data_IF_297559752905
#
_entry.id   IF_297559752905
#
_cell.length_a   1.000
_cell.length_b   1.000
_cell.length_c   1.000
_cell.angle_alpha   90.00
_cell.angle_beta   90.00
_cell.angle_gamma   90.00
#
_symmetry.space_group_name_H-M   'P 1'
#
loop_
_entity.id
_entity.type
_entity.pdbx_description
1 polymer ?
#
# COMPACT_ATOMS: atom_id res chain seq x y z
N UNK A 1 -14.71 15.20 6.34
CA UNK A 1 -13.56 14.19 6.45
C UNK A 1 -12.56 13.90 5.12
N UNK A 2 -11.78 13.25 5.50
CA UNK A 2 -10.77 13.20 4.82
C UNK A 2 -10.72 11.95 4.05
N UNK A 3 -11.48 11.49 3.04
CA UNK A 3 -11.48 10.61 2.12
C UNK A 3 -11.03 9.83 1.77
N UNK A 4 -9.75 10.64 1.10
CA UNK A 4 -8.08 9.86 0.68
C UNK A 4 -7.36 9.14 1.92
N UNK A 5 -7.67 9.51 3.16
CA UNK A 5 -7.34 8.66 4.49
C UNK A 5 -7.89 7.45 4.96
N UNK A 6 -9.48 7.49 4.52
CA UNK A 6 -9.96 6.42 4.63
C UNK A 6 -9.92 5.47 3.72
N UNK A 7 -9.67 5.73 2.42
CA UNK A 7 -9.51 4.96 1.00
C UNK A 7 -8.48 4.13 1.40
N UNK A 8 -7.27 5.04 1.42
CA UNK A 8 -6.16 4.21 1.99
C UNK A 8 -5.99 3.23 2.98
N UNK A 9 -6.39 3.44 4.14
CA UNK A 9 -7.16 2.93 5.32
C UNK A 9 -7.39 1.21 5.24
N UNK A 10 -8.57 1.58 4.05
CA UNK A 10 -9.64 0.45 3.45
C UNK A 10 -8.64 -0.66 2.23
N UNK A 11 -7.49 0.61 1.45
CA UNK A 11 -7.20 -0.25 0.62
C UNK A 11 -6.05 -1.60 1.19
N UNK A 12 -5.45 -0.85 2.14
CA UNK A 12 -4.26 -1.55 2.73
C UNK A 12 -5.47 -3.24 3.48
N UNK A 13 -6.43 -2.47 4.38
CA UNK A 13 -7.19 -3.96 5.43
C UNK A 13 -7.37 -4.56 3.83
N UNK A 14 -7.98 -4.05 2.68
CA UNK A 14 -8.10 -5.23 1.74
C UNK A 14 -7.34 -5.81 1.12
N UNK A 15 -6.35 -5.47 0.64
CA UNK A 15 -5.15 -5.93 0.47
C UNK A 15 -4.61 -7.33 1.19
N UNK A 16 -4.57 -6.95 2.72
CA UNK A 16 -4.65 -7.81 3.42
C UNK A 16 -4.65 -9.16 3.62
N UNK A 17 -6.33 -8.62 3.78
CA UNK A 17 -7.24 -9.67 4.10
C UNK A 17 -7.28 -10.63 2.66
N UNK A 18 -7.14 -9.71 1.45
CA UNK A 18 -7.27 -10.39 0.46
C UNK A 18 -6.29 -11.68 0.21
N UNK A 19 -5.06 -12.04 0.54
CA UNK A 19 -4.15 -12.29 1.06
C UNK A 19 -4.55 -13.97 1.99
N UNK A 20 -5.01 -13.22 3.09
CA UNK A 20 -5.35 -14.57 3.60
C UNK A 20 -6.88 -15.04 3.39
N UNK A 21 -7.68 -14.85 2.52
CA UNK A 21 -8.17 -15.66 1.31
C UNK A 21 -7.57 -16.83 0.46
N UNK A 22 -6.98 -15.86 -0.50
CA UNK A 22 -5.81 -16.64 -1.45
C UNK A 22 -4.82 -16.21 -1.44
N UNK A 23 -4.15 -17.03 -0.91
CA UNK A 23 -2.46 -17.14 0.04
C UNK A 23 -1.57 -17.10 -1.46
N UNK A 24 -0.66 -16.28 -1.29
CA UNK A 24 -0.22 -15.67 -2.59
C UNK A 24 0.47 -14.59 -2.09
N UNK A 25 1.87 -15.03 -2.11
CA UNK A 25 2.53 -14.03 -1.04
C UNK A 25 2.68 -12.31 -1.65
N UNK A 26 2.54 -11.89 -2.62
CA UNK A 26 2.53 -10.51 -3.42
C UNK A 26 1.73 -9.75 -2.76
N UNK A 27 0.27 -10.25 -2.13
CA UNK A 27 -1.15 -9.22 -1.94
C UNK A 27 -0.21 -8.79 -0.44
N UNK A 28 0.03 -9.36 0.78
CA UNK A 28 0.72 -9.01 1.38
C UNK A 28 1.94 -7.46 1.15
N UNK A 29 2.55 -7.57 0.53
CA UNK A 29 3.24 -6.89 -0.40
C UNK A 29 2.69 -5.86 -1.07
N UNK A 30 1.73 -5.55 -1.51
CA UNK A 30 0.64 -4.67 -1.59
C UNK A 30 0.31 -4.01 -0.52
N UNK A 31 -0.38 -4.68 0.59
CA UNK A 31 -0.50 -4.63 1.26
C UNK A 31 0.15 -3.06 2.59
N UNK A 32 1.00 -3.66 2.27
CA UNK A 32 2.49 -2.97 3.35
C UNK A 32 2.34 -1.50 2.45
N UNK A 33 2.60 -1.49 1.11
CA UNK A 33 2.83 -0.32 0.19
C UNK A 33 1.41 0.42 0.43
N UNK A 34 0.70 0.07 0.59
CA UNK A 34 -0.82 0.92 0.71
C UNK A 34 -0.31 1.46 2.21
N UNK A 35 -0.37 0.56 3.01
CA UNK A 35 -0.21 0.83 4.74
C UNK A 35 0.79 2.26 4.62
N UNK A 36 1.95 2.05 4.41
CA UNK A 36 2.87 3.21 3.80
C UNK A 36 2.22 4.09 3.26
N UNK A 37 1.05 4.32 2.32
CA UNK A 37 0.58 5.64 1.42
C UNK A 37 -0.01 6.62 2.03
N UNK A 38 -0.81 5.37 3.00
CA UNK A 38 -1.90 5.96 4.24
C UNK A 38 -0.98 6.46 5.43
N UNK A 39 0.09 5.84 6.22
CA UNK A 39 0.72 6.92 6.84
C UNK A 39 0.91 8.15 6.58
N UNK A 40 1.69 8.16 4.98
CA UNK A 40 2.42 9.19 4.20
C UNK A 40 1.04 10.59 4.40
N UNK A 41 -0.04 10.19 3.82
CA UNK A 41 -1.51 11.11 3.52
C UNK A 41 -2.08 11.51 5.03
N UNK A 42 -1.68 10.53 5.70
CA UNK A 42 -2.69 10.68 7.24
C UNK A 42 -0.81 11.73 7.72
N UNK A 43 0.00 11.72 7.41
CA UNK A 43 0.75 13.01 8.34
C UNK A 43 1.09 14.11 7.51
N UNK A 44 0.97 13.99 6.14
CA UNK A 44 1.09 14.77 5.27
C UNK A 44 -0.21 15.43 3.89
N UNK A 45 -0.84 16.46 4.93
CA UNK A 45 -2.11 16.65 4.24
C UNK A 45 -1.70 17.46 2.89
N UNK A 46 -2.61 17.55 1.65
CA UNK A 46 -2.71 17.93 0.84
C UNK A 46 -2.04 17.80 -0.47
N UNK A 47 -1.45 16.70 -0.13
CA UNK A 47 -0.64 15.74 -1.31
C UNK A 47 -1.53 15.41 -2.28
N UNK A 48 -1.77 15.98 -3.91
CA UNK A 48 -2.85 15.51 -5.16
C UNK A 48 -2.35 13.98 -5.06
N UNK A 49 -3.85 13.97 -5.17
CA UNK A 49 -4.24 12.29 -5.34
C UNK A 49 -3.37 11.53 -6.31
N UNK A 50 -3.00 12.11 -7.68
CA UNK A 50 -1.96 11.70 -8.37
C UNK A 50 -0.39 10.86 -8.03
N UNK A 51 -0.08 12.20 -7.05
CA UNK A 51 1.30 11.37 -6.11
C UNK A 51 0.89 10.69 -5.22
N UNK A 52 -0.08 10.39 -4.96
CA UNK A 52 -0.76 9.10 -3.77
C UNK A 52 -0.04 7.92 -4.60
N UNK A 53 -0.94 7.95 -5.47
CA UNK A 53 -1.32 6.88 -6.65
C UNK A 53 0.58 6.77 -7.32
N UNK A 54 1.15 7.55 -7.91
CA UNK A 54 2.33 7.53 -8.00
C UNK A 54 3.54 6.79 -7.00
N UNK A 55 3.24 7.03 -6.06
CA UNK A 55 3.80 6.80 -4.38
C UNK A 55 3.40 5.53 -4.28
N UNK A 56 1.72 4.90 -4.62
CA UNK A 56 1.64 3.59 -4.15
C UNK A 56 2.67 2.54 -5.19
N UNK A 57 2.05 3.22 -6.96
CA UNK A 57 2.83 2.08 -7.19
C UNK A 57 4.48 2.06 -7.18
N UNK A 58 5.54 2.91 -6.81
CA UNK A 58 6.70 2.90 -6.97
C UNK A 58 6.91 2.06 -5.32
N UNK A 59 6.15 2.51 -4.75
CA UNK A 59 6.43 1.77 -3.32
C UNK A 59 6.04 -0.10 -3.33
N UNK A 60 5.16 -0.16 -4.45
CA UNK A 60 4.48 -1.74 -4.69
C UNK A 60 5.76 -2.45 -5.39
N UNK A 61 6.61 -2.08 -6.39
CA UNK A 61 7.47 -2.22 -6.80
C UNK A 61 8.68 -2.72 -6.06
N UNK A 62 9.27 -1.37 -5.21
CA UNK A 62 10.24 -1.81 -4.66
C UNK A 62 10.00 -2.69 -2.87
N UNK A 63 8.80 -2.67 -2.61
CA UNK A 63 8.12 -4.09 -1.44
C UNK A 63 8.13 -4.92 -2.59
N UNK A 64 8.29 -5.84 -3.66
CA UNK A 64 8.06 -6.71 -4.26
C UNK A 64 9.65 -7.21 -4.78
N UNK A 65 10.51 -6.11 -5.31
CA UNK A 65 11.64 -6.06 -5.41
C UNK A 65 12.66 -6.52 -3.92
N UNK A 66 12.13 -5.82 -2.90
CA UNK A 66 12.92 -6.32 -1.73
C UNK A 66 12.49 -7.62 -1.18
N UNK A 67 11.24 -8.34 -1.62
CA UNK A 67 10.89 -9.35 -1.28
C UNK A 67 11.72 -10.45 -1.98
N UNK A 68 11.98 -10.14 -3.18
CA UNK A 68 12.65 -11.21 -4.64
C UNK A 68 14.12 -11.38 -4.56
N UNK A 69 14.56 -10.06 -3.48
CA UNK A 69 16.27 -9.84 -3.14
C UNK A 69 16.48 -10.44 -1.96
N UNK A 70 15.71 -10.32 -0.67
CA UNK A 70 15.63 -11.13 0.68
C UNK A 70 15.61 -12.42 0.71
N UNK A 71 14.06 -13.26 0.39
CA UNK A 71 13.34 -13.91 0.49
C UNK A 71 13.53 -15.08 -0.59
N UNK A 72 14.47 -15.14 -1.48
CA UNK A 72 14.44 -15.65 -2.66
C UNK A 72 16.04 -16.52 -2.13
#
# INVERSE_FOLDING_TARGET
MRAEVIAWACLSLALIAAEVIAPGVFMLWLGIAAAVVFAIVLLFPGIPILWQALAFIVLSFVSIAAYRKYFR
#
